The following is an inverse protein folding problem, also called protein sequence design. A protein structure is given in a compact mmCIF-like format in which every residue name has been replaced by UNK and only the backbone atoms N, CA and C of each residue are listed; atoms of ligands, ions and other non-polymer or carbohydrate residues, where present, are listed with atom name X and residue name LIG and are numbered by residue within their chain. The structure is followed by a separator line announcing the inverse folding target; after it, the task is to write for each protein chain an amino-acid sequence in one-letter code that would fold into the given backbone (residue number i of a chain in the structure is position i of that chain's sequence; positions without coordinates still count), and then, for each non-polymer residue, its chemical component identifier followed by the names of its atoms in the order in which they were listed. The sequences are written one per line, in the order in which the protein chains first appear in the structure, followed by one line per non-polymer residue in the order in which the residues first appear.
data_IF_329372121707
#
_entry.id   IF_329372121707
#
_cell.length_a   1.000
_cell.length_b   1.000
_cell.length_c   1.000
_cell.angle_alpha   90.00
_cell.angle_beta   90.00
_cell.angle_gamma   90.00
#
_symmetry.space_group_name_H-M   'P 1'
#
loop_
_entity.id
_entity.type
_entity.pdbx_description
1 polymer ?
#
# COMPACT_ATOMS: atom_id res chain seq x y z
N UNK A 1 12.53 4.85 0.44
CA UNK A 1 11.98 6.04 -0.53
C UNK A 1 11.10 5.69 -1.70
N UNK A 2 10.30 5.79 -2.06
CA UNK A 2 9.59 5.24 -3.47
C UNK A 2 10.34 5.83 -4.29
N UNK A 3 10.90 4.92 -5.58
CA UNK A 3 11.76 5.35 -6.64
C UNK A 3 11.04 5.61 -7.58
N UNK A 4 11.39 6.55 -7.99
CA UNK A 4 10.13 7.20 -9.29
C UNK A 4 9.26 8.30 -8.78
N UNK A 5 9.07 8.24 -7.78
CA UNK A 5 8.01 9.15 -6.90
C UNK A 5 8.22 10.80 -7.56
N UNK A 6 7.53 11.25 -8.75
CA UNK A 6 7.63 12.30 -9.13
C UNK A 6 6.88 13.95 -8.04
N UNK A 7 7.53 14.69 -8.67
CA UNK A 7 7.05 15.76 -7.45
C UNK A 7 7.10 15.95 -5.69
N UNK A 8 8.43 15.18 -5.46
CA UNK A 8 8.39 14.76 -3.97
C UNK A 8 8.77 15.90 -3.30
N UNK A 9 9.55 16.97 -4.19
CA UNK A 9 9.87 18.27 -3.64
C UNK A 9 9.28 19.31 -3.70
N UNK A 10 7.84 18.90 -3.90
CA UNK A 10 6.68 20.23 -4.33
C UNK A 10 6.33 20.96 -2.61
N UNK A 11 6.44 20.10 -1.31
CA UNK A 11 6.19 20.08 -0.20
C UNK A 11 4.59 19.28 -0.37
N UNK A 12 4.22 19.08 -1.20
CA UNK A 12 2.99 18.63 -0.98
C UNK A 12 2.89 17.39 -0.01
N UNK A 13 1.85 16.98 -0.11
CA UNK A 13 1.64 15.34 0.24
C UNK A 13 1.53 14.32 -0.51
N UNK A 14 2.03 13.19 -0.68
CA UNK A 14 1.82 11.98 -1.98
C UNK A 14 0.16 11.27 -1.76
N UNK A 15 -0.25 11.26 -2.64
CA UNK A 15 -1.54 10.30 -2.74
C UNK A 15 -1.34 9.16 -3.78
N UNK A 16 -1.86 8.09 -2.39
CA UNK A 16 -1.75 6.52 -2.85
C UNK A 16 -3.46 6.27 -2.86
N UNK A 17 -3.84 6.21 -4.53
CA UNK A 17 -5.38 6.29 -4.84
C UNK A 17 -4.90 5.31 -5.95
N UNK A 18 -6.38 4.57 -6.57
CA UNK A 18 -6.96 3.75 -7.24
C UNK A 18 -8.15 3.14 -6.73
N UNK A 19 -8.37 1.94 -7.64
CA UNK A 19 -9.40 0.81 -7.22
C UNK A 19 -9.07 0.15 -6.70
N UNK A 20 -10.42 -0.41 -5.50
CA UNK A 20 -10.08 -1.53 -4.47
C UNK A 20 -9.67 -2.62 -4.85
N UNK A 21 -9.79 -3.14 -6.30
CA UNK A 21 -9.50 -4.14 -6.73
C UNK A 21 -9.12 -4.15 -8.32
N UNK A 22 -8.20 -5.05 -8.94
CA UNK A 22 -8.23 -4.90 -10.69
C UNK A 22 -9.03 -5.89 -11.09
N UNK A 23 -10.14 -5.37 -11.44
CA UNK A 23 -11.45 -5.70 -12.61
C UNK A 23 -10.95 -5.96 -13.91
N UNK A 24 -9.94 -5.65 -14.08
CA UNK A 24 -9.48 -5.57 -15.89
C UNK A 24 -8.50 -4.90 -16.09
N UNK A 25 -7.61 -4.82 -17.60
CA UNK A 25 -6.82 -3.45 -17.77
C UNK A 25 -7.37 -2.66 -17.72
N UNK A 26 -8.52 -2.24 -18.91
CA UNK A 26 -9.37 -0.63 -19.31
C UNK A 26 -9.44 0.34 -18.34
N UNK A 27 -10.00 -0.90 -17.46
CA UNK A 27 -10.91 0.04 -15.99
C UNK A 27 -9.51 0.50 -15.00
N UNK A 28 -8.23 -0.13 -15.21
CA UNK A 28 -7.30 0.39 -14.79
C UNK A 28 -6.76 1.64 -15.15
N UNK A 29 -6.44 1.50 -16.48
CA UNK A 29 -6.01 2.44 -17.46
C UNK A 29 -6.60 3.45 -17.09
N UNK A 30 -7.93 3.70 -17.49
CA UNK A 30 -8.67 4.77 -17.28
C UNK A 30 -8.52 5.59 -16.15
N UNK A 31 -8.78 5.13 -14.72
CA UNK A 31 -8.40 5.29 -13.57
C UNK A 31 -7.14 6.07 -13.55
N UNK A 32 -6.15 5.29 -13.58
CA UNK A 32 -4.40 5.55 -14.10
C UNK A 32 -4.99 7.01 -14.40
N UNK A 33 -4.90 7.17 -15.60
CA UNK A 33 -5.05 8.40 -16.59
C UNK A 33 -5.87 9.77 -15.88
N UNK A 34 -7.17 9.34 -15.44
CA UNK A 34 -7.41 10.42 -14.90
C UNK A 34 -6.76 11.07 -13.61
N UNK A 35 -6.25 10.35 -13.01
CA UNK A 35 -5.76 10.70 -11.51
C UNK A 35 -4.37 11.02 -12.13
N UNK A 36 -3.74 10.76 -12.68
CA UNK A 36 -2.30 11.14 -12.90
C UNK A 36 -2.75 12.68 -13.51
N UNK A 37 -3.44 13.19 -14.47
CA UNK A 37 -4.37 14.27 -15.29
C UNK A 37 -4.15 15.46 -13.69
N UNK A 38 -4.90 14.93 -13.17
CA UNK A 38 -5.55 15.73 -12.02
C UNK A 38 -4.24 16.10 -11.18
N UNK A 39 -3.27 15.12 -10.54
CA UNK A 39 -2.23 15.04 -9.74
C UNK A 39 -1.13 15.89 -10.34
N UNK A 40 -0.81 15.76 -11.51
CA UNK A 40 0.40 16.58 -12.87
C UNK A 40 -0.06 17.73 -12.39
N UNK A 41 -1.12 18.00 -13.01
CA UNK A 41 -1.88 19.52 -12.73
C UNK A 41 -1.72 20.50 -11.64
N UNK A 42 -1.80 19.60 -10.38
CA UNK A 42 -1.83 20.04 -8.99
C UNK A 42 -0.11 19.93 -8.19
N UNK A 43 0.78 19.40 -9.35
CA UNK A 43 1.75 19.13 -8.88
C UNK A 43 2.05 18.09 -7.27
N UNK A 44 1.29 16.76 -7.51
CA UNK A 44 0.56 15.85 -6.13
C UNK A 44 1.55 15.23 -6.65
N UNK A 45 2.47 14.31 -5.90
CA UNK A 45 2.93 13.05 -6.03
C UNK A 45 2.40 12.02 -6.06
N UNK A 46 2.17 10.85 -6.79
CA UNK A 46 1.67 10.12 -7.10
C UNK A 46 2.02 8.17 -7.15
N UNK A 47 1.42 7.70 -6.51
CA UNK A 47 1.31 6.34 -6.16
C UNK A 47 -0.12 5.38 -7.17
N UNK A 48 0.05 4.77 -8.00
CA UNK A 48 -1.04 3.81 -8.47
C UNK A 48 -1.58 2.88 -7.47
N UNK A 49 -2.46 2.89 -7.11
CA UNK A 49 -2.94 1.64 -5.66
C UNK A 49 -4.26 0.54 -6.55
N UNK A 50 -3.61 -0.87 -6.56
CA UNK A 50 -4.53 -1.60 -6.94
C UNK A 50 -4.43 -2.62 -6.08
N UNK A 51 -5.50 -3.22 -5.48
CA UNK A 51 -5.25 -4.98 -5.02
C UNK A 51 -5.11 -5.83 -5.98
N UNK A 52 -4.46 -7.02 -6.33
CA UNK A 52 -4.40 -7.76 -7.38
C UNK A 52 -5.47 -9.26 -6.90
N UNK A 53 -5.83 -8.65 -5.21
CA UNK A 53 -6.74 -9.55 -5.65
C UNK A 53 -7.38 -9.24 -3.96
N UNK A 54 -8.68 -9.89 -3.73
CA UNK A 54 -9.28 -9.59 -2.23
C UNK A 54 -9.43 -10.93 -1.12
N UNK A 55 -8.51 -10.88 -0.54
CA UNK A 55 -8.50 -11.78 0.41
C UNK A 55 -9.84 -12.03 1.38
N UNK A 56 -10.03 -11.25 1.72
CA UNK A 56 -10.87 -10.56 3.23
C UNK A 56 -12.78 -10.16 3.03
N UNK A 57 -13.45 -11.09 1.50
CA UNK A 57 -14.80 -10.58 1.34
C UNK A 57 -15.34 -11.52 2.24
N UNK A 58 -16.56 -10.98 2.74
CA UNK A 58 -17.84 -11.49 3.78
C UNK A 58 -18.51 -12.57 3.34
N UNK A 59 -18.53 -12.81 1.53
CA UNK A 59 -18.98 -13.92 1.46
C UNK A 59 -17.85 -14.33 0.40
N UNK A 60 -18.42 -15.88 0.59
CA UNK A 60 -17.32 -17.17 -0.10
C UNK A 60 -17.48 -17.11 -1.88
N UNK A 61 -18.76 -16.20 -2.22
CA UNK A 61 -19.22 -15.94 -3.92
C UNK A 61 -18.93 -14.83 -4.41
N UNK A 62 -18.46 -13.67 -3.39
CA UNK A 62 -17.93 -12.46 -4.02
C UNK A 62 -16.84 -12.45 -5.22
N UNK A 63 -16.95 -11.42 -5.87
CA UNK A 63 -15.54 -11.59 -6.75
C UNK A 63 -14.37 -11.04 -5.83
N UNK A 64 -13.53 -11.82 -6.17
CA UNK A 64 -12.27 -11.72 -5.66
C UNK A 64 -10.77 -10.96 -6.53
N UNK A 65 -11.03 -11.08 -7.60
CA UNK A 65 -9.83 -10.51 -8.67
C UNK A 65 -10.42 -11.42 -10.16
N UNK A 66 -9.48 -11.10 -11.12
CA UNK A 66 -8.68 -11.63 -12.28
C UNK A 66 -8.09 -12.50 -12.37
N UNK A 67 -7.62 -13.09 -11.61
CA UNK A 67 -6.27 -14.12 -11.37
C UNK A 67 -5.33 -13.24 -10.60
N UNK A 68 -3.84 -13.71 -10.46
CA UNK A 68 -3.03 -12.98 -9.05
C UNK A 68 -2.09 -12.31 -10.38
N UNK A 69 -1.87 -13.52 -11.25
CA UNK A 69 -0.51 -12.72 -12.05
C UNK A 69 -0.99 -11.82 -13.04
N UNK A 70 -2.25 -12.42 -13.60
CA UNK A 70 -2.70 -11.38 -14.65
C UNK A 70 -3.06 -9.99 -14.36
N UNK A 71 -3.73 -9.47 -12.76
CA UNK A 71 -4.17 -8.51 -12.42
C UNK A 71 -2.94 -7.88 -11.52
N UNK A 72 -1.21 -8.30 -11.47
CA UNK A 72 -0.38 -7.90 -11.31
C UNK A 72 0.50 -7.47 -12.69
N UNK A 73 0.44 -7.81 -13.40
CA UNK A 73 0.54 -7.47 -15.29
C UNK A 73 -0.30 -6.46 -15.30
N UNK A 74 -1.30 -6.19 -14.64
CA UNK A 74 -1.66 -4.93 -15.36
C UNK A 74 -1.77 -3.59 -14.66
N UNK A 75 -1.44 -3.91 -13.31
CA UNK A 75 -0.42 -3.10 -12.23
C UNK A 75 0.92 -2.16 -12.77
N UNK A 76 1.57 -3.70 -13.28
CA UNK A 76 2.87 -3.11 -13.77
C UNK A 76 2.58 -2.36 -15.19
N UNK A 77 1.97 -2.75 -15.95
CA UNK A 77 1.43 -1.88 -17.28
C UNK A 77 0.96 -0.79 -17.15
N UNK A 78 0.10 -0.53 -15.65
CA UNK A 78 -0.36 1.30 -15.48
C UNK A 78 1.02 1.87 -15.25
N UNK A 79 2.14 1.28 -14.34
CA UNK A 79 3.08 1.67 -13.72
C UNK A 79 4.55 3.02 -15.21
N UNK A 80 4.30 1.31 -16.06
CA UNK A 80 4.82 1.59 -17.06
C UNK A 80 4.46 2.75 -18.12
N UNK A 81 3.11 2.72 -18.41
CA UNK A 81 2.29 3.86 -19.32
C UNK A 81 2.41 5.14 -19.03
N UNK A 82 2.09 5.13 -17.45
CA UNK A 82 1.92 6.16 -16.86
C UNK A 82 3.68 7.28 -16.30
N UNK A 83 4.68 6.22 -16.26
CA UNK A 83 5.62 6.47 -15.39
C UNK A 83 5.31 7.20 -13.79
N UNK A 84 4.88 6.09 -13.47
CA UNK A 84 4.35 6.47 -12.08
C UNK A 84 4.73 4.91 -11.18
N UNK A 85 4.37 4.93 -9.96
CA UNK A 85 5.17 3.71 -9.00
C UNK A 85 3.39 3.18 -8.48
N UNK A 86 3.94 2.17 -8.19
CA UNK A 86 2.32 1.09 -8.02
C UNK A 86 2.64 0.47 -7.09
N UNK A 87 1.22 0.59 -6.05
CA UNK A 87 1.46 -0.54 -5.10
C UNK A 87 0.32 -1.49 -4.92
N UNK A 88 0.07 -2.75 -4.60
CA UNK A 88 -0.66 -3.41 -3.98
C UNK A 88 -0.25 -3.98 -2.68
N UNK A 89 -1.89 -4.37 -2.23
CA UNK A 89 -1.68 -5.47 -0.64
C UNK A 89 -0.98 -6.84 -1.06
N UNK A 90 -0.50 -7.47 -0.10
CA UNK A 90 0.19 -8.99 0.25
C UNK A 90 -0.53 -9.35 1.23
N UNK A 91 -1.49 -10.98 1.36
CA UNK A 91 -1.62 -11.23 2.21
C UNK A 91 -1.10 -12.54 3.01
N UNK A 92 -0.38 -13.17 2.17
CA UNK A 92 0.64 -14.42 2.59
C UNK A 92 1.98 -14.11 2.88
N UNK A 93 3.31 -14.43 3.20
CA UNK A 93 4.49 -14.65 2.94
C UNK A 93 4.53 -15.37 1.51
N UNK A 94 4.37 -15.82 1.40
CA UNK A 94 4.91 -16.84 0.06
C UNK A 94 4.52 -15.79 -1.02
N UNK A 95 3.60 -14.79 -1.45
CA UNK A 95 2.85 -13.67 -1.91
C UNK A 95 4.44 -12.54 -2.46
N UNK A 96 4.92 -12.11 -1.34
CA UNK A 96 5.76 -11.18 -0.82
C UNK A 96 6.78 -11.37 -2.73
N UNK A 97 7.78 -12.33 -2.63
CA UNK A 97 8.57 -11.91 -3.88
C UNK A 97 7.80 -11.97 -4.84
N UNK A 98 6.82 -12.91 -5.21
CA UNK A 98 6.13 -12.81 -6.63
C UNK A 98 5.60 -11.35 -6.78
N UNK A 99 4.69 -10.74 -5.99
CA UNK A 99 3.94 -9.47 -6.12
C UNK A 99 5.11 -8.41 -6.23
N UNK A 100 6.53 -8.51 -5.99
CA UNK A 100 7.17 -7.42 -6.11
C UNK A 100 8.21 -7.50 -7.13
N UNK A 101 7.70 -8.53 -7.96
CA UNK A 101 8.64 -8.58 -9.49
C UNK A 101 7.48 -7.13 -10.24
N UNK A 102 6.64 -6.71 -9.68
CA UNK A 102 5.41 -6.36 -10.24
C UNK A 102 4.88 -4.95 -10.12
N UNK A 103 5.44 -4.38 -8.84
CA UNK A 103 5.08 -3.46 -8.14
C UNK A 103 6.15 -2.35 -6.99
N UNK A 104 6.27 -0.89 -7.03
CA UNK A 104 7.06 -0.75 -6.20
C UNK A 104 7.06 -0.39 -4.67
N UNK A 105 5.45 -0.71 -4.50
CA UNK A 105 5.28 -0.76 -3.30
C UNK A 105 4.52 -1.70 -2.68
N UNK A 106 5.06 -2.66 -1.53
CA UNK A 106 3.86 -3.73 -0.89
C UNK A 106 2.88 -3.61 0.58
N UNK A 107 2.06 -3.65 0.38
CA UNK A 107 0.91 -3.29 1.24
C UNK A 107 0.81 -4.18 2.39
N UNK A 108 0.94 -4.14 3.45
CA UNK A 108 0.26 -4.79 4.20
C UNK A 108 -0.99 -4.19 5.08
N UNK A 109 -1.64 -5.32 4.60
CA UNK A 109 -3.56 -5.46 5.45
C UNK A 109 -3.42 -4.98 6.46
N UNK A 110 -4.49 -4.17 7.09
CA UNK A 110 -4.28 -3.89 8.98
C UNK A 110 -4.65 -4.61 9.52
N UNK A 111 -5.61 -6.12 8.99
CA UNK A 111 -5.59 -7.50 10.19
C UNK A 111 -4.67 -8.07 10.01
N UNK A 112 -3.85 -7.81 9.09
CA UNK A 112 -2.55 -8.46 9.54
C UNK A 112 -0.83 -7.88 9.42
N UNK A 113 -0.93 -6.68 9.99
CA UNK A 113 -0.06 -5.68 10.42
C UNK A 113 1.16 -6.07 11.97
N UNK A 114 0.22 -7.42 12.43
CA UNK A 114 1.36 -8.15 13.31
C UNK A 114 1.93 -9.27 13.03
N UNK A 115 1.25 -9.84 11.67
CA UNK A 115 1.72 -11.10 11.18
C UNK A 115 3.20 -10.97 10.98
N UNK A 116 4.12 -11.46 11.81
CA UNK A 116 5.93 -11.51 11.82
C UNK A 116 6.46 -11.74 10.80
N UNK A 117 6.02 -13.11 10.15
CA UNK A 117 6.49 -13.52 8.71
C UNK A 117 6.21 -13.07 7.46
N UNK A 118 4.95 -12.54 7.31
CA UNK A 118 4.35 -11.50 6.16
C UNK A 118 5.47 -10.15 6.60
N UNK A 119 5.75 -9.32 7.32
CA UNK A 119 6.45 -8.24 7.39
C UNK A 119 7.65 -8.49 7.10
N UNK A 120 8.73 -9.73 7.68
CA UNK A 120 9.76 -9.97 7.20
C UNK A 120 10.03 -10.09 5.48
N UNK A 121 8.86 -11.21 5.56
CA UNK A 121 8.89 -11.69 3.83
C UNK A 121 8.92 -10.14 3.31
N UNK A 122 7.85 -9.31 3.38
CA UNK A 122 7.35 -7.98 2.55
C UNK A 122 8.98 -7.22 2.76
N UNK A 123 9.97 -7.25 3.87
CA UNK A 123 10.91 -6.01 3.80
C UNK A 123 12.30 -7.30 3.15
N UNK A 124 12.06 -8.35 3.35
CA UNK A 124 13.53 -9.11 2.43
C UNK A 124 13.29 -8.72 1.07
N UNK A 125 12.13 -7.95 0.16
CA UNK A 125 11.88 -8.14 -1.24
C UNK A 125 12.96 -6.60 -1.08
N UNK A 126 13.33 -6.08 -0.70
CA UNK A 126 13.37 -4.78 -0.73
C UNK A 126 12.66 -3.73 -1.24
N UNK A 127 11.78 -4.10 -1.47
CA UNK A 127 10.71 -2.50 -1.69
C UNK A 127 10.06 -1.45 -1.13
N UNK A 128 9.56 -1.11 -1.01
CA UNK A 128 9.11 -0.05 0.45
C UNK A 128 8.21 -0.83 1.09
N UNK A 129 7.86 -1.14 2.46
CA UNK A 129 6.75 -1.79 2.61
C UNK A 129 5.68 -0.76 3.25
N UNK A 130 4.37 -0.46 2.95
CA UNK A 130 3.49 0.38 3.46
C UNK A 130 2.81 -0.43 4.49
N UNK A 131 2.55 -0.15 5.86
CA UNK A 131 1.94 -1.02 6.84
C UNK A 131 0.64 -0.39 6.98
N UNK A 132 -1.15 -0.83 6.77
CA UNK A 132 -1.72 -0.42 7.75
C UNK A 132 -2.37 -0.55 8.73
N UNK A 133 -2.52 -0.01 9.87
CA UNK A 133 -2.49 0.34 11.02
C UNK A 133 -3.77 -0.54 11.10
N UNK A 134 -3.84 -1.43 12.37
CA UNK A 134 -4.89 -2.62 12.86
C UNK A 134 -5.84 -1.18 13.57
N UNK A 135 -7.25 -1.38 13.34
CA UNK A 135 -8.00 -0.15 13.90
C UNK A 135 -7.83 -0.96 15.33
N UNK A 136 -7.72 -2.22 15.59
CA UNK A 136 -7.67 -2.20 17.00
C UNK A 136 -6.27 -2.10 17.82
N UNK A 137 -5.46 -1.41 17.44
CA UNK A 137 -4.23 -1.25 17.82
C UNK A 137 -4.35 0.37 17.96
N UNK A 138 -3.20 0.99 19.15
CA UNK A 138 -2.87 2.20 19.13
C UNK A 138 -1.71 2.70 18.86
N UNK A 139 -1.85 3.99 17.98
CA UNK A 139 -0.33 4.62 17.18
C UNK A 139 1.27 4.12 17.49
N UNK A 140 1.22 3.92 19.00
CA UNK A 140 2.68 3.44 19.56
C UNK A 140 2.74 2.10 19.03
N UNK A 141 1.67 1.12 19.53
CA UNK A 141 1.71 -0.12 19.34
C UNK A 141 1.93 -0.44 17.64
N UNK A 142 2.05 0.34 16.43
CA UNK A 142 2.88 0.42 15.18
C UNK A 142 4.31 0.17 15.28
N UNK A 143 4.92 0.68 16.26
CA UNK A 143 6.20 1.00 16.22
C UNK A 143 6.88 -0.23 16.12
N UNK A 144 5.99 -1.61 16.66
CA UNK A 144 6.26 -2.69 16.65
C UNK A 144 6.46 -3.45 15.29
N UNK A 145 5.35 -2.93 14.72
CA UNK A 145 5.78 -3.26 13.24
C UNK A 145 6.89 -2.94 12.41
N UNK A 146 7.28 -1.35 12.46
CA UNK A 146 8.23 -1.16 11.45
C UNK A 146 9.24 -1.74 12.48
N UNK A 147 9.47 -1.97 13.43
CA UNK A 147 10.80 -2.17 13.93
C UNK A 147 11.38 -3.72 13.47
N UNK A 148 9.99 -4.62 12.96
CA UNK A 148 9.83 -5.87 12.62
C UNK A 148 10.32 -5.72 10.97
N UNK A 149 10.40 -4.89 10.33
CA UNK A 149 10.73 -4.33 8.91
C UNK A 149 12.31 -3.99 9.06
N UNK A 150 12.60 -3.56 10.15
CA UNK A 150 13.73 -2.69 9.99
C UNK A 150 14.78 -3.73 10.19
N UNK A 151 14.54 -4.71 11.46
CA UNK A 151 15.29 -5.85 11.71
C UNK A 151 15.25 -6.88 10.76
N UNK A 152 14.59 -6.75 9.65
CA UNK A 152 14.72 -7.47 8.59
C UNK A 152 15.89 -7.04 7.63
N UNK A 153 16.28 -6.36 7.85
CA UNK A 153 17.16 -5.11 6.76
C UNK A 153 16.36 -4.01 6.21
N UNK A 154 15.22 -3.80 6.07
CA UNK A 154 14.45 -2.70 5.26
C UNK A 154 14.03 -1.64 6.28
N UNK A 155 14.87 -0.52 5.98
CA UNK A 155 14.22 0.97 6.38
C UNK A 155 13.70 1.90 5.79
N UNK A 156 12.80 1.34 4.74
CA UNK A 156 11.45 1.49 3.40
C UNK A 156 10.80 1.48 4.15
N UNK A 157 10.22 2.14 5.14
CA UNK A 157 8.76 1.84 5.46
C UNK A 157 7.87 2.63 6.06
N UNK A 158 6.68 2.86 5.43
CA UNK A 158 5.78 3.66 5.54
C UNK A 158 4.43 3.16 6.45
N UNK A 159 3.31 3.80 7.41
CA UNK A 159 2.32 3.55 7.99
C UNK A 159 1.09 4.63 7.48
N UNK A 160 0.14 3.50 7.43
CA UNK A 160 -1.09 3.97 6.60
C UNK A 160 -2.50 4.27 8.09
N UNK A 161 -2.59 5.75 8.44
CA UNK A 161 -3.82 5.63 9.37
C UNK A 161 -4.85 5.00 8.88
N UNK A 162 -5.93 4.08 9.83
CA UNK A 162 -6.93 3.68 8.74
C UNK A 162 -8.62 3.59 9.59
N UNK A 163 -7.80 4.20 11.16
CA UNK A 163 -9.16 4.44 11.98
C UNK A 163 -8.58 3.55 13.35
N UNK A 164 -9.12 3.66 14.06
CA UNK A 164 -9.73 3.01 15.17
C UNK A 164 -11.33 2.46 15.87
N UNK A 165 -11.19 1.11 15.73
CA UNK A 165 -12.37 0.73 16.52
C UNK A 165 -13.40 1.47 17.66
N UNK A 166 -14.19 2.45 17.39
CA UNK A 166 -14.92 2.43 18.85
C UNK A 166 -16.42 2.41 18.46
N UNK A 167 -16.59 1.12 19.36
CA UNK A 167 -17.65 0.00 18.89
C UNK A 167 -17.98 -0.74 17.79
N UNK A 168 -18.91 -1.05 17.02
CA UNK A 168 -18.95 -1.89 16.18
C UNK A 168 -18.88 -1.70 14.91
N UNK A 169 -19.36 -0.40 14.65
CA UNK A 169 -19.35 0.23 13.18
C UNK A 169 -18.38 1.54 12.89
N UNK A 170 -18.06 2.12 14.26
CA UNK A 170 -17.71 3.51 14.15
C UNK A 170 -16.01 3.26 14.10
N UNK A 171 -14.93 4.01 13.65
CA UNK A 171 -13.98 4.60 13.63
C UNK A 171 -13.60 5.75 13.57
N UNK A 172 -12.71 5.90 14.56
CA UNK A 172 -11.98 6.94 14.77
C UNK A 172 -10.67 7.38 14.59
N UNK A 173 -10.49 8.43 13.29
CA UNK A 173 -9.44 8.51 12.91
C UNK A 173 -8.16 9.36 14.15
N UNK A 174 -6.84 8.72 13.88
CA UNK A 174 -6.11 9.24 15.10
C UNK A 174 -4.38 9.86 14.54
N UNK A 175 -5.06 11.24 14.60
CA UNK A 175 -3.72 11.92 13.32
C UNK A 175 -2.63 11.55 14.17
N UNK A 176 -2.45 11.64 15.39
CA UNK A 176 -1.09 11.61 16.35
C UNK A 176 -0.21 10.08 15.85
N UNK A 177 -0.42 9.46 14.99
CA UNK A 177 0.35 8.28 14.30
C UNK A 177 1.01 9.13 13.48
N UNK A 178 0.70 10.17 12.80
CA UNK A 178 1.95 11.27 12.14
C UNK A 178 3.62 11.27 13.24
N UNK A 179 3.46 11.85 14.21
CA UNK A 179 4.53 11.72 15.45
C UNK A 179 5.22 10.77 16.01
N UNK A 180 4.24 9.55 15.62
CA UNK A 180 5.18 8.51 16.20
C UNK A 180 5.68 7.46 15.40
N UNK A 181 4.97 7.60 13.81
CA UNK A 181 5.39 6.93 12.77
C UNK A 181 6.53 7.82 11.86
N UNK A 182 7.09 8.66 12.61
CA UNK A 182 7.89 9.80 11.43
C UNK A 182 9.22 9.09 11.67
N UNK A 183 10.09 8.44 11.19
CA UNK A 183 11.46 7.99 11.22
C UNK A 183 11.90 9.32 10.79
N UNK A 184 12.44 10.09 12.04
CA UNK A 184 13.49 10.98 11.79
C UNK A 184 13.68 11.68 10.24
N UNK A 185 12.95 12.72 10.02
CA UNK A 185 13.26 13.49 8.89
C UNK A 185 14.77 14.37 9.54
N UNK A 186 15.90 13.53 9.43
CA UNK A 186 17.04 14.54 9.21
C UNK A 186 17.61 14.42 8.05
#
# INVERSE_FOLDING_TARGET
MIEQLKNSASGNFFLLAGPCVIEGEQMAMDIAGQIVEITRRLGIPYVFKGSYRKANRSRIDSFTGIGDIKALEVLKKVGQTYNIPVVTDIHAAEEAAMAAEYVDVLQIPAFLCRQTDLLVAAARTGKTVNIKKGQFLSPEAMEFAVQKVKDAGNNDVAITERGTTFGYQDLIVDLSLIHISEPTRH
#
